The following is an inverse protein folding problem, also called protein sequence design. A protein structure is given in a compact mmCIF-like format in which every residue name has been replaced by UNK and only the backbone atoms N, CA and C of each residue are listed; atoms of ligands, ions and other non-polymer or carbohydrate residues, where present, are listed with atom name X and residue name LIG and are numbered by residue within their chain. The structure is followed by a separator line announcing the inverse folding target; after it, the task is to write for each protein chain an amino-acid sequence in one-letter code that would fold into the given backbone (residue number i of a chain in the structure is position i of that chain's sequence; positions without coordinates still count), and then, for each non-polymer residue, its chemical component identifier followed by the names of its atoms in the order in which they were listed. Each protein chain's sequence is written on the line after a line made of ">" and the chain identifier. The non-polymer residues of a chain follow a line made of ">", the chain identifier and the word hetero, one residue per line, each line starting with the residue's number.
data_IF_532466417275
#
_entry.id   IF_532466417275
#
_cell.length_a   1.000
_cell.length_b   1.000
_cell.length_c   1.000
_cell.angle_alpha   90.00
_cell.angle_beta   90.00
_cell.angle_gamma   90.00
#
_symmetry.space_group_name_H-M   'P 1'
#
loop_
_entity.id
_entity.type
_entity.pdbx_description
1 polymer ?
#
# COMPACT_ATOMS: atom_id res chain seq x y z
N UNK A 1 -30.33 33.42 3.56
CA UNK A 1 -29.31 33.05 4.20
C UNK A 1 -28.52 31.97 4.56
N UNK A 2 -27.07 31.58 4.14
CA UNK A 2 -26.42 30.31 4.10
C UNK A 2 -26.15 29.61 5.87
N UNK A 3 -26.95 28.29 5.93
CA UNK A 3 -26.85 27.85 7.30
C UNK A 3 -25.42 27.39 7.68
N UNK A 4 -24.76 27.55 8.40
CA UNK A 4 -23.47 26.93 9.26
C UNK A 4 -23.62 25.68 9.06
N UNK A 5 -22.69 24.84 8.74
CA UNK A 5 -22.43 23.43 8.78
C UNK A 5 -21.15 23.20 9.70
N UNK A 6 -21.65 22.30 10.78
CA UNK A 6 -20.66 22.21 11.79
C UNK A 6 -20.66 20.45 11.85
N UNK A 7 -18.92 20.15 11.90
CA UNK A 7 -18.41 19.04 11.72
C UNK A 7 -17.76 18.42 13.08
N UNK A 8 -17.93 17.53 13.60
CA UNK A 8 -17.08 17.14 14.55
C UNK A 8 -15.12 16.72 14.06
N UNK A 9 -14.55 17.38 14.59
CA UNK A 9 -13.16 16.85 14.77
C UNK A 9 -12.44 16.32 15.51
N UNK A 10 -12.29 14.99 14.62
CA UNK A 10 -12.03 13.97 15.42
C UNK A 10 -10.43 13.95 15.90
N UNK A 11 -10.08 13.91 17.28
CA UNK A 11 -8.70 13.85 17.73
C UNK A 11 -7.75 13.21 16.91
N UNK A 12 -6.66 13.27 16.40
CA UNK A 12 -5.56 12.61 15.72
C UNK A 12 -5.46 11.17 16.55
N UNK A 13 -5.36 10.34 15.94
CA UNK A 13 -4.95 8.53 17.03
C UNK A 13 -3.86 8.93 17.49
N UNK A 14 -3.19 8.03 18.67
CA UNK A 14 -2.36 7.97 19.75
C UNK A 14 -1.28 7.49 18.41
N UNK A 15 -0.25 7.74 18.26
CA UNK A 15 1.28 7.14 17.80
C UNK A 15 1.87 7.09 18.62
N UNK A 16 2.43 6.16 18.91
CA UNK A 16 3.67 5.78 20.16
C UNK A 16 4.64 6.50 19.51
N UNK A 17 5.96 6.76 19.71
CA UNK A 17 7.10 7.39 19.32
C UNK A 17 8.14 5.65 19.00
N UNK A 18 8.47 6.29 17.67
CA UNK A 18 9.48 5.21 16.84
C UNK A 18 10.43 4.64 17.63
N UNK A 19 10.40 3.21 18.06
CA UNK A 19 11.18 2.44 18.57
C UNK A 19 12.33 2.04 17.84
N UNK A 20 13.61 2.02 18.06
CA UNK A 20 14.77 1.57 17.10
C UNK A 20 14.55 -0.22 17.10
N UNK A 21 14.15 -0.97 17.77
CA UNK A 21 14.05 -2.28 17.32
C UNK A 21 12.69 -2.73 17.71
N UNK A 22 11.34 -2.50 17.35
CA UNK A 22 10.08 -2.79 17.60
C UNK A 22 10.13 -4.24 17.51
N UNK A 23 10.09 -4.66 18.40
CA UNK A 23 10.14 -6.65 18.93
C UNK A 23 8.62 -6.98 18.79
N UNK A 24 8.49 -8.11 18.28
CA UNK A 24 7.38 -8.47 17.63
C UNK A 24 6.35 -7.53 16.73
N UNK A 25 6.72 -6.75 16.28
CA UNK A 25 5.50 -5.88 15.32
C UNK A 25 6.16 -6.14 14.05
N UNK A 26 5.31 -6.53 13.23
CA UNK A 26 5.73 -6.97 11.74
C UNK A 26 6.40 -5.82 11.05
N UNK A 27 7.14 -5.35 10.25
CA UNK A 27 8.19 -4.68 9.91
C UNK A 27 7.34 -3.30 9.15
N UNK A 28 6.68 -4.08 8.00
CA UNK A 28 5.59 -3.04 7.06
C UNK A 28 4.58 -2.68 7.87
N UNK A 29 3.18 -2.72 8.46
CA UNK A 29 2.28 -2.30 9.40
C UNK A 29 3.32 -1.10 10.51
N UNK A 30 4.57 -1.59 10.86
CA UNK A 30 4.63 -0.64 12.00
C UNK A 30 5.44 0.62 11.23
N UNK A 31 6.14 0.39 9.97
CA UNK A 31 6.96 1.41 9.34
C UNK A 31 5.67 2.05 8.73
N UNK A 32 4.95 2.05 8.40
CA UNK A 32 3.33 2.26 7.61
C UNK A 32 2.89 3.52 8.78
N UNK A 33 2.90 3.38 9.85
CA UNK A 33 2.82 4.12 10.67
C UNK A 33 3.56 4.95 11.04
N UNK A 34 4.52 5.63 10.59
CA UNK A 34 5.32 6.55 11.06
C UNK A 34 6.13 7.47 9.32
N UNK A 35 5.46 6.64 8.47
CA UNK A 35 5.71 7.51 7.03
C UNK A 35 4.70 8.35 6.56
N UNK A 36 5.44 9.23 6.02
CA UNK A 36 4.56 10.22 5.49
C UNK A 36 4.03 10.02 4.11
N UNK A 37 2.22 9.75 4.45
CA UNK A 37 1.61 9.88 3.10
C UNK A 37 2.07 9.96 1.95
N UNK A 38 2.71 11.72 1.50
CA UNK A 38 3.52 11.83 0.70
C UNK A 38 4.40 10.62 0.37
N UNK A 39 5.21 10.35 0.86
CA UNK A 39 6.21 9.57 0.66
C UNK A 39 6.19 8.17 -0.14
N UNK A 40 4.78 7.51 0.95
CA UNK A 40 4.10 6.24 0.07
C UNK A 40 3.96 6.35 -1.24
N UNK A 41 2.98 7.74 -1.69
CA UNK A 41 2.07 8.33 -2.86
C UNK A 41 3.47 7.96 -3.81
N UNK A 42 4.38 8.69 -3.30
CA UNK A 42 5.89 9.08 -4.56
C UNK A 42 6.38 7.24 -4.70
N UNK A 43 6.20 6.62 -3.63
CA UNK A 43 7.03 5.16 -4.08
C UNK A 43 6.05 4.59 -5.02
N UNK A 44 4.41 4.88 -4.73
CA UNK A 44 3.65 3.97 -5.34
C UNK A 44 3.71 4.20 -6.57
N UNK A 45 3.41 5.48 -7.13
CA UNK A 45 3.44 6.43 -8.29
C UNK A 45 4.99 6.10 -9.31
N UNK A 46 6.12 5.95 -8.70
CA UNK A 46 7.44 4.97 -9.29
C UNK A 46 7.38 3.83 -9.94
N UNK A 47 6.72 2.99 -8.89
CA UNK A 47 5.93 1.60 -8.88
C UNK A 47 5.42 1.34 -10.44
N UNK A 48 4.29 2.11 -10.40
CA UNK A 48 3.47 2.22 -11.61
C UNK A 48 4.57 2.89 -12.61
N UNK A 49 5.19 3.62 -12.57
CA UNK A 49 5.50 4.44 -13.84
C UNK A 49 6.92 3.31 -14.46
N UNK A 50 7.52 2.60 -13.63
CA UNK A 50 8.40 1.67 -14.12
C UNK A 50 7.73 0.62 -14.30
N UNK A 51 6.27 0.38 -14.33
CA UNK A 51 5.85 -1.06 -15.31
C UNK A 51 5.02 -0.01 -16.58
N UNK A 52 4.62 0.64 -16.80
CA UNK A 52 3.99 1.51 -17.67
C UNK A 52 4.98 1.86 -18.48
N UNK A 53 4.84 1.49 -20.09
CA UNK A 53 5.82 1.50 -21.04
C UNK A 53 5.51 2.38 -22.14
N UNK A 54 5.86 3.75 -22.29
CA UNK A 54 4.95 4.70 -22.70
C UNK A 54 4.30 4.25 -24.48
N UNK A 55 5.44 3.86 -25.10
CA UNK A 55 4.80 2.83 -26.40
C UNK A 55 3.87 1.65 -26.23
N UNK A 56 4.14 1.10 -25.43
CA UNK A 56 3.62 -0.49 -24.95
C UNK A 56 2.55 -0.39 -24.66
N UNK A 57 1.21 -1.63 -24.14
CA UNK A 57 0.19 -1.64 -23.83
C UNK A 57 0.68 -2.42 -22.41
N UNK A 58 0.27 -2.55 -21.76
CA UNK A 58 1.28 -2.95 -20.31
C UNK A 58 0.16 -4.24 -20.25
N UNK A 59 1.29 -5.57 -20.20
CA UNK A 59 0.55 -6.94 -20.17
C UNK A 59 -1.01 -7.35 -19.22
N UNK A 60 -1.49 -7.94 -19.62
CA UNK A 60 -2.61 -8.39 -19.43
C UNK A 60 -2.80 -8.59 -18.20
N UNK A 61 -3.70 -8.65 -16.71
CA UNK A 61 -3.47 -8.90 -15.82
C UNK A 61 -3.84 -10.93 -15.77
N UNK A 62 -3.30 -11.30 -14.91
CA UNK A 62 -3.07 -12.80 -14.99
C UNK A 62 -4.82 -13.54 -15.26
N UNK A 63 -5.30 -14.56 -16.13
CA UNK A 63 -6.84 -14.64 -15.78
C UNK A 63 -6.83 -15.58 -14.42
N UNK A 64 -5.87 -16.24 -13.76
CA UNK A 64 -5.72 -17.16 -12.38
C UNK A 64 -4.55 -16.35 -11.55
N UNK A 65 -4.97 -15.24 -10.79
CA UNK A 65 -4.34 -14.59 -10.44
C UNK A 65 -3.25 -15.67 -8.90
N UNK A 66 -4.08 -17.10 -8.76
CA UNK A 66 -3.23 -17.79 -7.75
C UNK A 66 -2.94 -19.11 -7.98
N UNK A 67 -2.76 -19.07 -9.49
CA UNK A 67 -1.86 -19.94 -10.32
C UNK A 67 -0.62 -20.31 -10.65
N UNK A 68 0.01 -18.70 -10.64
CA UNK A 68 1.05 -18.39 -10.56
C UNK A 68 2.32 -19.07 -9.34
N UNK A 69 3.19 -19.79 -9.34
CA UNK A 69 3.82 -19.98 -8.45
C UNK A 69 5.06 -18.74 -7.65
N UNK A 70 4.93 -18.79 -6.51
CA UNK A 70 5.85 -17.72 -5.89
C UNK A 70 7.14 -18.27 -5.50
N UNK A 71 8.07 -17.55 -5.46
CA UNK A 71 9.26 -17.72 -5.02
C UNK A 71 9.09 -17.91 -3.65
N UNK A 72 9.98 -19.49 -3.01
CA UNK A 72 9.75 -19.79 -1.68
C UNK A 72 10.79 -19.03 -0.88
N UNK A 73 11.71 -18.24 -1.57
CA UNK A 73 13.16 -17.29 -0.95
C UNK A 73 12.60 -16.49 -0.69
N UNK A 74 11.42 -15.90 -1.05
CA UNK A 74 10.43 -14.17 -0.95
C UNK A 74 10.54 -14.80 0.72
N UNK A 75 11.01 -13.14 1.41
CA UNK A 75 9.78 -12.81 2.72
C UNK A 75 8.44 -12.85 2.92
N UNK A 76 7.51 -13.35 3.36
CA UNK A 76 6.94 -13.32 3.91
C UNK A 76 5.86 -12.38 3.48
N UNK A 77 6.06 -10.80 4.22
CA UNK A 77 5.66 -9.95 3.93
C UNK A 77 5.70 -9.14 2.27
N UNK A 78 6.59 -10.05 1.64
CA UNK A 78 6.75 -9.39 0.20
C UNK A 78 5.94 -10.59 -0.90
N UNK A 79 5.40 -11.82 0.02
CA UNK A 79 4.70 -12.74 -0.91
C UNK A 79 3.20 -12.23 -1.00
N UNK A 80 2.39 -11.62 0.44
CA UNK A 80 1.70 -11.26 0.53
C UNK A 80 1.42 -9.72 -0.28
N UNK A 81 2.37 -9.26 -0.45
CA UNK A 81 2.05 -7.87 -0.87
C UNK A 81 1.83 -8.42 -2.65
N UNK A 82 2.92 -9.09 -3.56
CA UNK A 82 2.84 -9.46 -4.67
C UNK A 82 1.15 -10.38 -4.93
N UNK A 83 0.67 -11.35 -3.68
CA UNK A 83 -0.96 -11.63 -4.35
C UNK A 83 -1.28 -10.73 -4.17
N UNK A 84 -1.38 -9.70 -2.94
CA UNK A 84 -2.39 -8.59 -3.27
C UNK A 84 -2.38 -7.60 -4.39
N UNK A 85 -1.55 -7.32 -5.03
CA UNK A 85 -1.24 -6.33 -6.59
C UNK A 85 -1.80 -7.68 -7.54
N UNK A 86 -1.46 -8.54 -7.54
CA UNK A 86 -1.81 -10.06 -8.76
C UNK A 86 -3.49 -9.90 -8.64
N UNK A 87 -4.03 -10.05 -7.59
CA UNK A 87 -5.38 -9.51 -7.17
C UNK A 87 -6.24 -8.27 -7.39
N UNK A 88 -5.54 -6.85 -7.46
CA UNK A 88 -5.65 -5.84 -8.06
C UNK A 88 -6.35 -5.15 -5.97
N UNK A 89 -5.97 -6.00 -5.40
CA UNK A 89 -5.85 -5.42 -3.74
C UNK A 89 -5.14 -4.58 -3.36
N UNK A 90 -5.17 -3.51 -2.48
CA UNK A 90 -4.67 -2.55 -1.97
C UNK A 90 -5.19 -0.94 -1.64
N UNK A 91 -4.94 -0.19 -0.93
CA UNK A 91 -5.27 1.01 -0.48
C UNK A 91 -5.78 2.17 -1.91
N UNK A 92 -5.44 2.06 -3.14
CA UNK A 92 -5.47 2.68 -3.59
C UNK A 92 -6.47 2.14 -4.47
N UNK A 93 -7.21 0.97 -4.59
CA UNK A 93 -8.12 0.28 -5.53
C UNK A 93 -9.26 0.30 -4.15
N UNK A 94 -9.34 0.74 -2.70
CA UNK A 94 -10.36 0.57 -1.61
C UNK A 94 -11.13 1.96 -1.90
N UNK A 95 -10.39 2.74 -2.54
CA UNK A 95 -11.30 4.12 -2.08
C UNK A 95 -12.01 4.25 -4.18
N UNK A 96 -12.40 3.48 -4.71
CA UNK A 96 -13.28 3.45 -5.88
C UNK A 96 -14.25 2.80 -6.39
#
# INVERSE_FOLDING_TARGET
>A
MQEPIYEYDFPPPYIRPQEWFPLRQPFNTYMDKYRDEKQIAKEYLLKKLKKTHPFRKPDPPPKYPHAFRMDLNLPSWLRVEKKKERLGWGRVNEHS
#
